data_IF_001100752846
#
_entry.id   IF_001100752846
#
_cell.length_a   1.000
_cell.length_b   1.000
_cell.length_c   1.000
_cell.angle_alpha   90.00
_cell.angle_beta   90.00
_cell.angle_gamma   90.00
#
_symmetry.space_group_name_H-M   'P 1'
#
loop_
_entity.id
_entity.type
_entity.pdbx_description
1 polymer ?
#
# COMPACT_ATOMS: atom_id res chain seq x y z
N UNK A 1 -1.89 -4.90 -2.78
CA UNK A 1 -2.93 -4.24 -3.41
C UNK A 1 -4.66 -4.32 -2.18
N UNK A 2 -4.53 -3.09 -1.51
CA UNK A 2 -5.65 -2.85 -0.86
C UNK A 2 -7.18 -2.71 -1.72
N UNK A 3 -8.30 -2.96 -1.32
CA UNK A 3 -9.70 -3.18 -1.89
C UNK A 3 -10.96 -2.87 -0.97
N UNK A 4 -11.82 -1.99 -1.58
CA UNK A 4 -12.64 -1.34 -0.32
C UNK A 4 -13.89 -2.55 -1.09
N UNK A 5 -14.49 -3.24 0.32
CA UNK A 5 -15.45 -4.51 0.29
C UNK A 5 -16.61 -3.16 0.02
N UNK A 6 -16.96 -2.86 -1.38
CA UNK A 6 -18.51 -2.41 -1.85
C UNK A 6 -18.65 -3.65 -2.74
N UNK A 7 -19.81 -3.27 -3.72
CA UNK A 7 -20.25 -4.54 -4.71
C UNK A 7 -19.48 -4.25 -5.37
N UNK A 8 -19.26 -3.13 -6.23
CA UNK A 8 -18.28 -3.33 -7.60
C UNK A 8 -16.31 -3.98 -7.25
N UNK A 9 -16.16 -3.87 -5.62
CA UNK A 9 -14.81 -3.84 -5.30
C UNK A 9 -14.78 -5.69 -4.87
N UNK A 10 -16.17 -6.41 -4.43
CA UNK A 10 -15.84 -7.71 -4.44
C UNK A 10 -16.16 -8.30 -5.76
N UNK A 11 -16.62 -7.58 -6.82
CA UNK A 11 -16.32 -8.16 -7.94
C UNK A 11 -14.85 -8.18 -8.54
N UNK A 12 -14.38 -7.11 -8.14
CA UNK A 12 -12.55 -7.31 -8.58
C UNK A 12 -11.99 -7.85 -7.73
N UNK A 13 -12.32 -8.39 -6.31
CA UNK A 13 -11.30 -9.22 -5.51
C UNK A 13 -11.64 -10.79 -6.10
N UNK A 14 -12.96 -11.17 -6.62
CA UNK A 14 -13.41 -12.29 -7.05
C UNK A 14 -12.55 -12.46 -8.49
N UNK A 15 -12.69 -11.05 -9.44
CA UNK A 15 -11.51 -11.35 -10.64
C UNK A 15 -9.97 -12.09 -10.11
N UNK A 16 -9.49 -10.73 -9.47
CA UNK A 16 -7.94 -10.93 -9.01
C UNK A 16 -7.61 -12.07 -8.27
N UNK A 17 -8.55 -12.63 -7.49
CA UNK A 17 -8.10 -13.64 -6.94
C UNK A 17 -8.36 -14.86 -7.48
N UNK A 18 -9.93 -15.58 -8.41
CA UNK A 18 -9.90 -16.47 -8.28
C UNK A 18 -9.84 -16.61 -10.05
N UNK A 19 -9.56 -15.75 -10.80
CA UNK A 19 -8.97 -15.47 -12.28
C UNK A 19 -8.00 -15.58 -12.69
N UNK A 20 -7.44 -14.39 -12.04
CA UNK A 20 -6.26 -13.92 -12.09
C UNK A 20 -4.53 -14.56 -11.27
N UNK A 21 -5.80 -15.25 -10.43
CA UNK A 21 -4.78 -15.70 -9.09
C UNK A 21 -3.05 -15.08 -8.30
N UNK A 22 -3.64 -14.10 -8.21
CA UNK A 22 -3.23 -12.77 -7.88
C UNK A 22 -3.14 -12.86 -6.19
N UNK A 23 -1.97 -13.38 -5.78
CA UNK A 23 -1.75 -13.46 -4.54
C UNK A 23 -1.44 -11.91 -3.49
N UNK A 24 -1.04 -11.48 -3.73
CA UNK A 24 -0.33 -10.11 -3.34
C UNK A 24 -2.14 -8.94 -2.95
N UNK A 25 -3.23 -9.82 -2.37
CA UNK A 25 -4.32 -9.09 -2.15
C UNK A 25 -4.22 -9.33 -0.49
N UNK A 26 -4.60 -7.42 0.11
CA UNK A 26 -5.04 -7.21 1.36
C UNK A 26 -5.69 -7.95 1.96
N UNK A 27 -5.73 -8.69 3.51
CA UNK A 27 -6.32 -9.50 3.86
C UNK A 27 -7.00 -9.33 5.65
N UNK A 28 -7.65 -8.95 6.00
CA UNK A 28 -8.20 -8.27 7.18
C UNK A 28 -7.65 -10.34 8.11
N UNK A 29 -7.65 -9.85 9.66
CA UNK A 29 -7.30 -10.62 10.65
C UNK A 29 -8.47 -11.84 10.24
N UNK A 30 -9.81 -11.48 10.21
CA UNK A 30 -10.98 -12.28 10.02
C UNK A 30 -10.92 -13.32 8.82
N UNK A 31 -9.66 -13.03 7.96
CA UNK A 31 -9.71 -13.96 6.65
C UNK A 31 -10.65 -13.08 5.78
N UNK A 32 -11.26 -12.39 5.55
CA UNK A 32 -11.52 -11.46 4.39
C UNK A 32 -10.59 -10.83 3.63
N UNK A 33 -11.11 -10.88 2.28
CA UNK A 33 -10.18 -10.14 1.03
C UNK A 33 -10.36 -8.22 1.01
N UNK A 34 -9.71 -7.49 1.29
CA UNK A 34 -10.44 -6.14 1.31
C UNK A 34 -10.44 -5.48 2.66
N UNK A 35 -10.81 -4.21 2.79
CA UNK A 35 -11.28 -3.69 3.82
C UNK A 35 -12.64 -3.10 4.09
N UNK A 36 -13.49 -3.02 4.94
CA UNK A 36 -14.92 -2.79 5.17
C UNK A 36 -14.77 -1.53 5.62
N UNK A 37 -15.24 -0.74 5.01
CA UNK A 37 -15.91 0.35 5.15
C UNK A 37 -17.13 0.63 5.71
N UNK A 38 -17.58 0.96 6.85
CA UNK A 38 -18.76 1.27 7.54
C UNK A 38 -18.73 3.31 7.64
N UNK A 39 -19.88 3.33 8.66
CA UNK A 39 -20.05 5.06 8.68
C UNK A 39 -19.21 4.93 9.92
N UNK A 40 -18.79 4.53 10.89
CA UNK A 40 -18.01 4.23 12.16
C UNK A 40 -16.60 4.41 11.61
N UNK A 41 -16.39 3.10 10.73
CA UNK A 41 -14.11 2.70 10.91
C UNK A 41 -14.50 4.16 9.39
N UNK A 42 -15.27 4.77 8.59
CA UNK A 42 -15.05 5.66 7.88
C UNK A 42 -14.52 7.15 8.73
N UNK A 43 -15.22 7.51 9.74
CA UNK A 43 -14.81 8.63 10.40
C UNK A 43 -13.24 8.56 11.26
N UNK A 44 -13.07 7.29 11.61
CA UNK A 44 -11.59 6.70 11.77
C UNK A 44 -10.56 6.91 10.81
N UNK A 45 -10.92 6.41 9.53
CA UNK A 45 -9.72 6.41 8.60
C UNK A 45 -9.43 7.80 8.23
N UNK A 46 -10.72 8.77 8.56
CA UNK A 46 -10.24 9.95 7.66
C UNK A 46 -9.67 10.68 8.58
N UNK A 47 -9.70 10.48 9.99
CA UNK A 47 -8.94 11.24 11.14
C UNK A 47 -7.44 10.85 10.96
N UNK A 48 -7.17 9.51 11.26
CA UNK A 48 -5.85 8.83 11.07
C UNK A 48 -5.01 9.54 9.34
N UNK A 49 -5.68 9.67 8.25
CA UNK A 49 -5.48 10.24 7.04
C UNK A 49 -4.85 11.87 7.33
N UNK A 50 -5.94 12.26 7.82
CA UNK A 50 -5.43 13.91 8.54
C UNK A 50 -4.26 14.03 9.37
N UNK A 51 -4.13 12.96 10.20
CA UNK A 51 -3.48 13.12 11.28
C UNK A 51 -1.63 13.19 10.54
N UNK A 52 -1.78 12.11 9.65
CA UNK A 52 -0.57 11.30 8.67
C UNK A 52 -0.25 12.71 8.35
N UNK A 53 -1.47 13.73 7.25
CA UNK A 53 -1.04 14.49 6.56
C UNK A 53 -0.41 15.93 7.35
N UNK A 54 -0.93 15.98 8.66
CA UNK A 54 -0.35 17.20 9.82
C UNK A 54 0.87 16.77 10.17
N UNK A 55 1.53 15.94 10.32
CA UNK A 55 2.93 14.89 11.04
C UNK A 55 3.73 14.86 10.18
N UNK A 56 3.41 15.20 8.39
CA UNK A 56 4.36 15.01 7.11
C UNK A 56 4.72 13.81 7.02
N UNK A 57 3.74 12.61 7.65
CA UNK A 57 4.34 11.50 7.63
C UNK A 57 4.04 10.95 6.17
N UNK A 58 3.33 11.26 4.93
CA UNK A 58 2.87 11.05 3.71
C UNK A 58 3.24 12.28 2.68
N UNK A 59 3.82 12.06 1.15
CA UNK A 59 3.80 13.16 0.78
C UNK A 59 2.70 12.89 -0.75
N UNK A 60 2.13 13.83 -0.98
CA UNK A 60 1.35 13.62 -1.91
C UNK A 60 1.35 14.50 -3.24
N UNK A 61 1.91 13.38 -4.07
CA UNK A 61 1.92 14.53 -5.58
C UNK A 61 0.99 14.90 -6.82
N UNK A 62 -0.27 14.09 -6.31
CA UNK A 62 -1.56 14.11 -7.11
C UNK A 62 -2.05 14.94 -7.05
N UNK A 63 -2.28 16.23 -7.80
CA UNK A 63 -2.67 17.48 -8.31
C UNK A 63 -4.11 17.35 -7.63
N UNK A 64 -4.92 16.42 -8.63
CA UNK A 64 -6.01 16.13 -8.20
C UNK A 64 -6.77 15.99 -6.55
N UNK A 65 -6.05 15.18 -6.15
CA UNK A 65 -6.17 14.39 -4.65
C UNK A 65 -6.14 15.42 -3.82
N UNK A 66 -5.07 16.55 -4.20
CA UNK A 66 -5.06 17.25 -3.27
C UNK A 66 -6.26 18.71 -3.60
N UNK A 67 -6.95 18.66 -4.60
CA UNK A 67 -8.19 19.58 -4.91
C UNK A 67 -9.16 19.09 -4.27
N UNK A 68 -9.19 17.54 -4.57
CA UNK A 68 -10.42 16.57 -4.29
C UNK A 68 -10.02 17.38 -2.25
N UNK A 69 -8.81 16.89 -1.58
CA UNK A 69 -8.85 17.55 -0.21
C UNK A 69 -9.14 18.59 0.20
N UNK A 70 -8.99 19.33 -0.52
CA UNK A 70 -9.30 21.16 -0.29
C UNK A 70 -10.85 20.82 -0.32
N UNK A 71 -11.58 20.32 -0.96
CA UNK A 71 -12.96 20.39 -1.27
C UNK A 71 -13.96 19.80 0.21
N UNK A 72 -13.03 18.90 0.54
CA UNK A 72 -13.64 17.88 1.92
C UNK A 72 -14.02 18.80 3.11
N UNK A 73 -15.38 19.15 3.03
CA UNK A 73 -16.06 19.73 4.15
C UNK A 73 -16.21 19.08 5.25
N UNK A 74 -16.34 19.61 6.84
CA UNK A 74 -17.54 19.07 7.63
C UNK A 74 -18.60 20.14 7.49
N UNK A 75 -19.56 18.79 7.25
CA UNK A 75 -21.09 19.59 7.09
C UNK A 75 -21.84 19.93 8.68
N UNK A 76 -22.88 20.63 8.58
CA UNK A 76 -23.50 21.00 9.78
C UNK A 76 -23.92 19.80 11.02
N UNK A 77 -23.95 18.55 9.78
CA UNK A 77 -24.41 17.29 10.69
C UNK A 77 -22.74 16.93 11.94
N UNK A 78 -21.87 17.56 11.33
CA UNK A 78 -20.60 17.21 11.80
C UNK A 78 -19.73 15.84 11.26
N UNK A 79 -20.57 15.54 10.14
CA UNK A 79 -19.90 14.83 9.00
C UNK A 79 -18.97 15.00 8.14
N UNK A 80 -17.92 14.20 7.58
CA UNK A 80 -16.54 14.92 6.78
C UNK A 80 -16.93 14.27 5.49
N UNK A 81 -17.45 15.13 4.23
CA UNK A 81 -18.03 14.86 3.17
C UNK A 81 -17.40 15.29 2.04
N UNK A 82 -17.30 15.17 0.58
CA UNK A 82 -17.04 16.18 -0.22
C UNK A 82 -17.70 17.89 -0.41
N UNK A 83 -18.03 18.63 -0.62
CA UNK A 83 -18.47 19.56 -0.95
C UNK A 83 -19.57 19.07 -2.09
N UNK A 84 -20.63 19.70 -2.60
CA UNK A 84 -21.57 19.53 -3.76
C UNK A 84 -21.15 19.28 -4.47
N UNK A 85 -21.15 18.59 -5.23
CA UNK A 85 -20.84 18.30 -7.21
C UNK A 85 -19.32 18.06 -7.25
N UNK A 86 -18.69 17.45 -5.89
CA UNK A 86 -17.41 16.92 -5.74
C UNK A 86 -17.16 16.03 -5.58
N UNK A 87 -16.21 15.35 -5.64
CA UNK A 87 -15.51 13.76 -5.36
C UNK A 87 -15.00 13.59 -4.22
N UNK A 88 -15.50 12.88 -3.92
CA UNK A 88 -14.60 11.96 -2.43
C UNK A 88 -13.47 10.83 -2.44
N UNK A 89 -13.43 10.08 -4.07
CA UNK A 89 -13.28 8.96 -4.38
C UNK A 89 -11.55 9.03 -3.99
N UNK A 90 -10.70 9.99 -4.70
CA UNK A 90 -9.48 9.90 -4.08
C UNK A 90 -9.21 9.76 -2.63
N UNK A 91 -9.89 11.10 -2.09
CA UNK A 91 -9.25 10.72 -0.60
C UNK A 91 -9.90 10.08 0.06
N UNK A 92 -10.94 9.02 0.27
CA UNK A 92 -11.02 7.90 0.55
C UNK A 92 -10.22 6.26 -0.03
N UNK A 93 -9.88 6.60 -1.19
CA UNK A 93 -8.39 5.65 -1.60
C UNK A 93 -7.54 6.41 -0.30
N UNK A 94 -6.57 7.58 -0.30
CA UNK A 94 -5.84 7.67 -0.10
C UNK A 94 -6.00 7.53 1.75
N UNK A 95 -7.04 7.27 2.34
CA UNK A 95 -7.39 7.03 4.00
C UNK A 95 -7.10 5.56 4.29
N UNK A 96 -7.70 4.71 3.23
CA UNK A 96 -7.58 3.32 3.19
C UNK A 96 -6.03 3.19 3.36
N UNK A 97 -5.45 3.83 2.26
CA UNK A 97 -4.12 2.89 2.34
C UNK A 97 -3.30 3.76 3.05
N UNK A 98 -3.43 4.76 4.07
CA UNK A 98 -2.86 5.28 5.23
C UNK A 98 -2.75 4.43 6.40
N UNK A 99 -4.91 3.84 6.24
CA UNK A 99 -4.84 3.36 7.52
C UNK A 99 -4.08 1.63 7.75
N UNK A 100 -4.09 1.31 6.42
CA UNK A 100 -2.97 0.19 6.36
C UNK A 100 -1.37 0.16 6.60
N UNK A 101 -1.33 1.56 5.59
CA UNK A 101 0.21 1.72 6.21
C UNK A 101 0.54 1.71 7.74
N UNK A 102 -0.52 2.40 8.26
CA UNK A 102 -0.56 2.04 9.99
C UNK A 102 -0.58 1.03 10.52
N UNK A 103 -1.07 0.43 10.21
CA UNK A 103 -1.66 -1.25 10.48
C UNK A 103 -0.08 -1.89 10.38
N UNK A 104 0.01 -1.60 9.50
CA UNK A 104 1.57 -2.42 9.17
C UNK A 104 2.79 -1.63 9.67
N UNK A 105 2.69 -0.77 10.11
CA UNK A 105 3.87 -0.19 11.06
C UNK A 105 3.92 -0.08 12.93
N UNK A 106 2.62 -1.06 13.13
CA UNK A 106 2.34 -1.29 14.46
C UNK A 106 2.45 -2.85 14.41
N UNK A 107 2.15 -3.33 13.26
CA UNK A 107 2.62 -4.67 13.50
C UNK A 107 4.11 -5.69 13.52
N UNK A 108 5.09 -4.57 12.89
CA UNK A 108 6.46 -4.96 13.09
C UNK A 108 6.89 -4.17 14.25
N UNK A 109 7.55 -5.25 14.84
CA UNK A 109 8.59 -4.83 15.89
C UNK A 109 9.53 -4.29 15.53
N UNK A 110 9.47 -2.64 15.58
CA UNK A 110 10.90 -1.76 14.95
C UNK A 110 11.86 -2.94 15.50
N UNK A 111 12.72 -3.93 15.15
CA UNK A 111 14.23 -3.50 15.66
C UNK A 111 15.11 -2.23 15.38
N UNK A 112 14.72 -1.12 15.91
CA UNK A 112 15.21 0.09 15.88
C UNK A 112 16.73 0.19 15.78
N UNK A 113 17.07 -0.66 14.48
CA UNK A 113 18.70 0.13 14.06
C UNK A 113 18.87 1.51 13.95
N UNK A 114 18.95 2.44 14.51
CA UNK A 114 18.81 3.52 14.85
C UNK A 114 20.06 4.00 13.92
N UNK A 115 19.61 4.34 12.58
CA UNK A 115 20.58 4.76 11.28
C UNK A 115 19.87 4.98 10.52
N UNK A 116 19.75 6.73 10.89
CA UNK A 116 19.59 7.64 9.82
C UNK A 116 19.87 8.03 8.85
N UNK A 117 19.60 6.87 7.76
CA UNK A 117 20.39 6.68 6.26
C UNK A 117 19.44 7.62 5.20
N UNK A 118 19.74 9.06 5.02
CA UNK A 118 19.56 9.53 4.09
C UNK A 118 20.11 9.27 2.74
N UNK A 119 19.52 7.96 2.34
CA UNK A 119 19.66 7.47 1.02
C UNK A 119 18.27 6.82 0.23
N UNK A 120 17.30 7.47 0.88
CA UNK A 120 15.87 7.17 0.05
C UNK A 120 15.72 7.60 -1.39
N UNK A 121 16.55 8.56 -1.80
CA UNK A 121 16.64 8.87 -3.18
C UNK A 121 17.26 7.84 -4.63
N UNK A 122 17.42 6.46 -3.96
CA UNK A 122 18.16 5.69 -4.81
C UNK A 122 16.30 4.72 -5.62
N UNK A 123 16.11 4.84 -6.47
CA UNK A 123 15.42 4.48 -7.94
C UNK A 123 15.42 2.66 -7.33
N UNK A 124 14.20 2.30 -6.79
CA UNK A 124 14.59 0.43 -6.61
C UNK A 124 15.31 0.19 -7.46
N UNK A 125 16.52 -0.45 -7.47
CA UNK A 125 17.07 -0.95 -8.20
C UNK A 125 16.10 -2.33 -8.71
N UNK A 126 15.60 -2.24 -10.19
CA UNK A 126 14.85 -3.67 -10.78
C UNK A 126 15.67 -4.61 -10.32
N UNK A 127 14.74 -5.58 -9.82
CA UNK A 127 15.32 -6.82 -9.32
C UNK A 127 15.62 -8.22 -10.89
N UNK A 128 16.45 -7.62 -11.03
CA UNK A 128 17.93 -8.12 -11.88
C UNK A 128 17.77 -9.41 -11.13
N UNK A 129 18.07 -10.16 -11.31
CA UNK A 129 18.28 -11.77 -10.94
C UNK A 129 19.09 -11.71 -10.10
N UNK A 130 18.88 -12.93 -9.04
CA UNK A 130 19.24 -13.49 -8.13
C UNK A 130 20.23 -14.20 -8.81
N UNK A 131 21.68 -14.34 -9.48
CA UNK A 131 22.97 -14.62 -9.92
C UNK A 131 23.65 -15.09 -9.31
N UNK A 132 23.23 -15.61 -8.29
CA UNK A 132 24.01 -17.04 -7.52
C UNK A 132 22.81 -18.19 -7.04
N UNK A 133 22.12 -18.81 -8.42
CA UNK A 133 22.03 -20.39 -7.88
C UNK A 133 23.25 -20.83 -7.25
N UNK A 134 22.80 -21.15 -5.98
CA UNK A 134 23.69 -22.35 -5.25
C UNK A 134 23.60 -23.91 -5.76
N UNK A 135 23.83 -24.62 -6.72
CA UNK A 135 23.30 -25.48 -6.32
C UNK A 135 24.66 -26.51 -5.74
N UNK A 136 23.35 -27.06 -4.53
CA UNK A 136 23.94 -28.47 -3.96
C UNK A 136 24.62 -29.38 -4.82
N UNK A 137 26.30 -30.12 -5.24
CA UNK A 137 26.30 -31.34 -5.50
C UNK A 137 27.19 -32.01 -4.73
N UNK A 138 27.38 -33.18 -4.70
CA UNK A 138 27.40 -33.95 -3.32
C UNK A 138 28.75 -34.19 -2.98
N UNK A 139 29.92 -33.28 -3.33
CA UNK A 139 31.36 -33.16 -3.49
C UNK A 139 31.78 -31.71 -2.92
N UNK A 140 30.93 -30.85 -2.66
CA UNK A 140 31.54 -29.43 -2.32
C UNK A 140 31.25 -28.16 -3.52
N UNK A 141 31.39 -26.83 -2.71
CA UNK A 141 30.78 -25.74 -3.34
C UNK A 141 31.55 -25.39 -4.34
N UNK A 142 31.39 -25.57 -6.09
CA UNK A 142 32.32 -24.97 -7.18
C UNK A 142 31.91 -23.65 -7.55
N UNK A 143 32.35 -22.27 -7.49
CA UNK A 143 31.57 -21.20 -7.86
C UNK A 143 32.15 -21.03 -9.48
N UNK A 144 31.40 -21.62 -10.24
CA UNK A 144 31.66 -21.58 -11.47
C UNK A 144 30.88 -20.25 -12.30
N UNK A 145 32.37 -19.51 -12.61
CA UNK A 145 31.71 -18.56 -13.57
C UNK A 145 30.87 -18.08 -14.60
N UNK A 146 30.11 -17.97 -14.76
CA UNK A 146 28.83 -18.42 -16.10
C UNK A 146 28.77 -16.88 -16.89
N UNK A 147 30.09 -16.14 -16.74
CA UNK A 147 30.26 -14.87 -17.75
C UNK A 147 30.04 -15.43 -19.79
N UNK A 148 30.17 -16.41 -19.89
CA UNK A 148 30.34 -16.93 -21.30
C UNK A 148 28.91 -16.74 -21.51
N UNK A 149 27.59 -16.67 -20.87
CA UNK A 149 26.56 -16.96 -20.98
C UNK A 149 25.70 -15.16 -21.44
N UNK A 150 26.45 -14.26 -21.41
CA UNK A 150 26.37 -12.67 -21.58
C UNK A 150 27.02 -12.42 -23.02
N UNK A 151 26.78 -12.86 -24.24
CA UNK A 151 27.70 -12.66 -25.52
C UNK A 151 26.55 -12.68 -26.27
N UNK A 152 25.72 -11.29 -26.52
CA UNK A 152 25.00 -10.65 -27.66
C UNK A 152 23.71 -11.53 -27.43
#
# INVERSE_FOLDING_TARGET
MIVERNTIGNNLIDWLFNILEYENLWMETTGDFGVQVSNKNRETLLARMEEFIRINAIKINSKRTVDELLTFIITNTGKAEADMGKNDDLVMSLALTVHILFTLSESDPIEVTAGLNKEADKPLAAIMARQQATLQSYGGVTKEEIKWLMKN
#
